data_IF_968706016565
#
_entry.id   IF_968706016565
#
_cell.length_a   1.000
_cell.length_b   1.000
_cell.length_c   1.000
_cell.angle_alpha   90.00
_cell.angle_beta   90.00
_cell.angle_gamma   90.00
#
_symmetry.space_group_name_H-M   'P 1'
#
loop_
_entity.id
_entity.type
_entity.pdbx_description
1 polymer ?
#
# COMPACT_ATOMS: atom_id res chain seq x y z
N UNK A 1 -27.00 9.99 11.05
CA UNK A 1 -25.81 9.22 10.54
C UNK A 1 -24.78 8.84 11.23
N UNK A 2 -24.16 7.63 11.95
CA UNK A 2 -23.03 7.42 12.60
C UNK A 2 -22.28 8.15 11.64
N UNK A 3 -21.18 9.35 11.79
CA UNK A 3 -20.02 9.88 11.13
C UNK A 3 -19.48 8.37 11.25
N UNK A 4 -18.58 7.91 9.96
CA UNK A 4 -17.99 6.83 9.78
C UNK A 4 -16.27 7.84 10.12
N UNK A 5 -16.27 7.58 11.20
CA UNK A 5 -14.50 7.98 11.42
C UNK A 5 -13.45 7.17 11.11
N UNK A 6 -12.99 8.01 10.42
CA UNK A 6 -11.85 7.77 9.26
C UNK A 6 -10.74 8.08 9.76
N UNK A 7 -9.58 6.74 9.88
CA UNK A 7 -8.28 7.09 10.24
C UNK A 7 -7.40 7.96 9.36
N UNK A 8 -6.56 8.45 9.61
CA UNK A 8 -5.30 9.35 8.14
C UNK A 8 -4.78 8.04 7.71
N UNK A 9 -4.07 8.03 6.84
CA UNK A 9 -3.36 6.97 5.79
C UNK A 9 -2.37 6.69 6.33
N UNK A 10 -1.56 7.80 7.06
CA UNK A 10 -0.85 7.52 7.49
C UNK A 10 -0.19 6.40 9.13
N UNK A 11 -2.10 6.06 9.25
CA UNK A 11 -1.75 5.45 10.61
C UNK A 11 -1.69 4.22 10.10
N UNK A 12 -1.34 3.47 8.80
CA UNK A 12 -1.20 2.62 8.40
C UNK A 12 0.00 1.91 8.60
N UNK A 13 1.22 2.92 8.96
CA UNK A 13 2.93 2.98 9.32
C UNK A 13 2.62 2.07 10.54
N UNK A 14 1.79 2.11 11.64
CA UNK A 14 1.74 1.41 12.60
C UNK A 14 2.24 -0.11 12.49
N UNK A 15 2.15 -0.54 11.53
CA UNK A 15 1.30 -1.78 11.13
C UNK A 15 2.60 -2.13 9.86
N UNK A 16 3.83 -1.50 9.31
CA UNK A 16 4.40 -1.32 8.44
C UNK A 16 5.61 -1.03 9.28
N UNK A 17 7.04 -2.28 9.50
CA UNK A 17 8.63 -1.97 9.88
C UNK A 17 9.26 -1.34 8.51
N UNK A 18 10.00 -0.24 9.00
CA UNK A 18 11.03 0.62 8.09
C UNK A 18 11.14 -0.56 6.67
N UNK A 19 12.27 -1.98 7.33
CA UNK A 19 13.24 -2.35 6.81
C UNK A 19 12.22 -2.97 5.35
N UNK A 20 10.93 -3.71 5.46
CA UNK A 20 9.87 -3.24 4.99
C UNK A 20 9.51 -2.50 4.22
N UNK A 21 9.24 -1.42 4.40
CA UNK A 21 8.66 -0.45 3.49
C UNK A 21 9.90 -0.30 2.76
N UNK A 22 11.26 0.07 3.14
CA UNK A 22 12.24 0.23 1.70
C UNK A 22 12.18 -1.20 0.43
N UNK A 23 12.04 -2.60 1.08
CA UNK A 23 11.52 -3.22 0.28
C UNK A 23 10.13 -2.93 -0.82
N UNK A 24 9.16 -2.38 0.13
CA UNK A 24 8.32 -2.40 -1.19
C UNK A 24 8.45 -0.93 -1.69
N UNK A 25 9.19 -0.12 -1.49
CA UNK A 25 9.42 1.25 -2.49
C UNK A 25 10.54 0.87 -2.90
N UNK A 26 11.37 -0.31 -3.05
CA UNK A 26 12.17 -0.67 -4.28
C UNK A 26 11.55 -1.15 -4.97
N UNK A 27 11.00 -2.02 -4.73
CA UNK A 27 10.07 -3.11 -5.72
C UNK A 27 9.00 -1.87 -6.89
N UNK A 28 8.43 -1.27 -6.33
CA UNK A 28 7.64 -0.35 -6.58
C UNK A 28 8.72 0.97 -7.87
N UNK A 29 9.74 1.33 -7.01
CA UNK A 29 10.54 2.04 -8.21
C UNK A 29 10.89 0.98 -9.41
N UNK A 30 11.55 -0.05 -9.15
CA UNK A 30 11.45 -0.91 -9.81
C UNK A 30 10.59 -1.21 -11.26
N UNK A 31 9.63 -1.48 -10.40
CA UNK A 31 8.51 -2.11 -11.10
C UNK A 31 7.65 -0.92 -11.81
N UNK A 32 7.52 0.14 -11.73
CA UNK A 32 6.87 1.44 -12.53
C UNK A 32 7.27 1.68 -13.67
N UNK A 33 8.42 1.04 -14.42
CA UNK A 33 8.76 0.52 -15.56
C UNK A 33 7.93 -0.42 -16.54
N UNK A 34 6.84 -1.48 -15.73
CA UNK A 34 5.95 -2.12 -16.28
C UNK A 34 4.67 -1.39 -16.35
N UNK A 35 4.25 -0.03 -15.82
CA UNK A 35 3.23 0.26 -15.94
C UNK A 35 2.82 0.87 -17.33
N UNK A 36 1.76 1.31 -17.89
CA UNK A 36 1.26 2.67 -18.96
C UNK A 36 1.98 3.72 -19.20
N UNK A 37 2.21 4.15 -20.27
CA UNK A 37 3.20 5.20 -20.88
C UNK A 37 2.90 6.54 -19.52
N UNK A 38 1.31 6.34 -20.06
CA UNK A 38 0.58 7.32 -18.95
C UNK A 38 1.10 7.33 -17.26
N UNK A 39 1.28 6.09 -17.03
CA UNK A 39 1.73 6.08 -15.84
C UNK A 39 3.04 5.97 -15.05
N UNK A 40 3.70 5.84 -15.99
CA UNK A 40 5.17 6.18 -16.03
C UNK A 40 5.10 7.65 -15.47
N UNK A 41 4.86 8.87 -16.13
CA UNK A 41 5.00 9.89 -16.31
C UNK A 41 4.05 10.92 -15.37
N UNK A 42 2.80 10.40 -14.56
CA UNK A 42 2.33 10.65 -13.90
C UNK A 42 3.22 10.19 -12.33
N UNK A 43 3.33 9.32 -12.27
CA UNK A 43 4.88 8.61 -11.36
C UNK A 43 6.01 9.40 -11.37
N UNK A 44 6.70 9.81 -12.39
CA UNK A 44 7.56 10.87 -12.37
C UNK A 44 7.33 12.38 -11.74
N UNK A 45 6.00 12.53 -12.20
CA UNK A 45 5.23 14.28 -11.48
C UNK A 45 5.43 13.62 -10.31
N UNK A 46 4.59 12.64 -10.06
CA UNK A 46 4.13 12.19 -7.83
C UNK A 46 5.66 12.57 -7.49
N UNK A 47 6.52 11.92 -7.78
CA UNK A 47 7.93 11.18 -7.58
C UNK A 47 8.52 12.83 -7.50
N UNK A 48 8.64 13.60 -8.30
CA UNK A 48 9.14 14.79 -8.46
C UNK A 48 8.31 16.31 -7.34
N UNK A 49 7.30 15.74 -6.83
CA UNK A 49 6.62 17.08 -6.47
C UNK A 49 6.17 16.66 -4.82
N UNK A 50 6.98 14.93 -4.58
CA UNK A 50 6.29 15.02 -3.08
C UNK A 50 8.09 14.54 -2.68
N UNK A 51 9.04 13.32 -3.54
CA UNK A 51 9.79 13.38 -2.81
C UNK A 51 11.13 14.72 -3.00
N UNK A 52 11.95 14.53 -2.17
CA UNK A 52 13.12 15.62 -2.34
C UNK A 52 13.85 15.40 -1.54
N UNK A 53 15.35 15.20 -2.26
CA UNK A 53 16.48 14.58 -1.76
C UNK A 53 17.36 15.48 -2.19
N UNK A 54 18.06 16.05 -0.97
CA UNK A 54 19.39 16.45 -0.83
C UNK A 54 20.48 16.18 -1.41
N UNK A 55 20.71 17.36 -2.37
CA UNK A 55 22.14 17.40 -3.52
C UNK A 55 21.41 17.50 -4.63
N UNK A 56 20.18 16.83 -4.84
CA UNK A 56 19.24 16.57 -6.40
C UNK A 56 18.33 17.55 -6.78
N UNK A 57 18.56 18.36 -7.87
CA UNK A 57 17.35 19.18 -8.25
C UNK A 57 16.21 18.25 -8.62
N UNK A 58 16.66 17.10 -9.40
CA UNK A 58 16.19 16.10 -10.08
C UNK A 58 15.76 14.93 -9.45
N UNK A 59 14.62 14.46 -8.15
CA UNK A 59 15.11 13.77 -7.55
C UNK A 59 14.97 11.83 -7.98
N UNK A 60 14.24 11.87 -9.36
CA UNK A 60 14.51 10.74 -10.00
C UNK A 60 15.94 10.49 -10.66
N UNK A 61 16.85 11.40 -10.51
CA UNK A 61 17.91 11.15 -10.97
C UNK A 61 19.13 10.60 -9.88
N UNK A 62 18.71 10.91 -8.54
CA UNK A 62 19.35 10.72 -7.59
C UNK A 62 20.00 8.86 -7.74
N UNK A 63 21.04 8.47 -6.62
CA UNK A 63 20.97 6.34 -6.77
C UNK A 63 19.62 6.15 -5.56
N UNK A 64 19.65 4.54 -6.01
CA UNK A 64 18.49 4.26 -5.96
C UNK A 64 18.42 4.24 -4.07
N UNK A 65 19.33 3.89 -3.17
CA UNK A 65 19.28 3.94 -2.13
C UNK A 65 18.67 5.55 -1.42
N UNK A 66 18.93 6.68 -2.29
CA UNK A 66 18.43 7.91 -1.74
C UNK A 66 17.51 7.88 -2.19
N UNK A 67 16.58 7.70 -3.48
CA UNK A 67 15.47 7.88 -3.55
C UNK A 67 14.42 6.71 -2.49
N UNK A 68 14.84 5.56 -2.70
CA UNK A 68 14.11 4.46 -1.52
C UNK A 68 14.06 5.52 -0.18
N UNK A 69 15.33 6.00 0.80
CA UNK A 69 15.08 6.42 2.13
C UNK A 69 14.10 7.65 1.53
N UNK A 70 14.60 8.58 0.99
CA UNK A 70 13.84 10.08 1.01
C UNK A 70 12.33 9.74 0.61
N UNK A 71 12.05 8.51 0.00
CA UNK A 71 10.41 7.64 -0.70
C UNK A 71 9.56 7.54 0.76
N UNK A 72 10.59 6.43 1.79
CA UNK A 72 10.19 6.01 2.78
C UNK A 72 10.03 6.61 3.81
N UNK A 73 10.41 7.86 4.27
CA UNK A 73 10.61 8.53 4.59
C UNK A 73 9.18 9.84 4.44
N UNK A 74 9.06 10.69 3.11
CA UNK A 74 7.62 10.94 2.33
C UNK A 74 6.65 10.22 3.02
N UNK A 75 6.54 8.80 2.90
CA UNK A 75 5.56 7.86 3.24
C UNK A 75 5.20 7.85 4.13
N UNK A 76 6.07 7.94 4.98
CA UNK A 76 5.96 8.32 6.85
C UNK A 76 4.96 9.48 6.64
N UNK A 77 5.43 10.12 6.45
CA UNK A 77 5.23 11.32 7.10
C UNK A 77 3.84 12.00 6.39
N UNK A 78 3.77 11.97 5.24
CA UNK A 78 3.08 12.68 4.38
C UNK A 78 1.65 11.53 3.49
N UNK A 79 0.55 12.17 4.42
CA UNK A 79 -0.87 11.81 4.15
C UNK A 79 -1.03 11.08 2.37
N UNK A 80 -0.82 11.82 1.88
CA UNK A 80 -1.02 12.10 0.38
C UNK A 80 -0.24 11.20 -0.09
N UNK A 81 0.70 10.60 0.19
CA UNK A 81 2.24 9.89 -0.32
C UNK A 81 1.51 8.36 -0.68
N UNK A 82 0.94 8.03 1.12
CA UNK A 82 0.36 6.70 1.14
C UNK A 82 -0.25 6.55 -0.04
N UNK A 83 -1.72 6.73 0.03
CA UNK A 83 -2.65 5.89 -0.90
C UNK A 83 -2.69 5.94 -2.45
N UNK A 84 -1.66 7.00 -2.49
CA UNK A 84 -1.11 6.73 -4.04
C UNK A 84 0.14 5.55 -4.56
N UNK A 85 0.93 5.54 -3.68
CA UNK A 85 2.44 4.46 -3.40
C UNK A 85 1.28 2.86 -3.28
N UNK A 86 0.38 2.86 -2.60
CA UNK A 86 -0.33 1.64 -2.15
C UNK A 86 -0.99 1.22 -3.53
N UNK A 87 -1.64 2.23 -4.15
CA UNK A 87 -2.42 1.94 -5.24
C UNK A 87 -1.30 1.63 -6.43
N UNK A 88 -0.06 2.14 -6.43
CA UNK A 88 0.98 2.50 -7.76
C UNK A 88 1.04 0.93 -7.31
N UNK A 89 1.90 0.23 -6.05
CA UNK A 89 2.20 -0.94 -5.73
C UNK A 89 1.65 -1.98 -5.87
N UNK A 90 -0.27 -2.00 -6.16
CA UNK A 90 -1.10 -2.90 -5.93
C UNK A 90 -1.25 -3.25 -7.53
N UNK A 91 -0.89 -1.94 -8.44
CA UNK A 91 -1.27 -2.20 -10.26
C UNK A 91 0.18 -2.83 -10.39
N UNK A 92 1.54 -3.00 -9.97
CA UNK A 92 2.45 -3.72 -10.06
C UNK A 92 2.40 -4.83 -9.60
N UNK A 93 1.94 -5.35 -8.38
CA UNK A 93 1.45 -6.53 -8.08
C UNK A 93 0.20 -6.97 -8.20
N UNK A 94 -0.23 -7.09 -9.51
CA UNK A 94 -1.79 -7.04 -10.13
C UNK A 94 -2.64 -8.64 -9.88
N UNK A 95 -1.22 -9.29 -9.71
CA UNK A 95 -1.54 -10.57 -9.93
C UNK A 95 -1.81 -10.74 -8.23
N UNK A 96 -0.99 -10.30 -7.44
CA UNK A 96 -1.44 -10.73 -5.94
C UNK A 96 -2.86 -9.97 -5.25
N UNK A 97 -2.73 -8.30 -5.68
CA UNK A 97 -3.87 -7.50 -5.67
C UNK A 97 -5.22 -7.77 -6.18
N UNK A 98 -5.50 -8.64 -7.26
CA UNK A 98 -6.51 -9.43 -7.51
C UNK A 98 -7.17 -10.97 -6.58
N UNK A 99 -5.87 -11.56 -6.55
CA UNK A 99 -6.10 -12.49 -5.78
C UNK A 99 -6.63 -12.43 -4.06
N UNK A 100 -5.98 -11.40 -3.77
CA UNK A 100 -6.72 -10.77 -2.58
C UNK A 100 -8.19 -10.17 -2.16
N UNK A 101 -8.00 -9.22 -3.79
CA UNK A 101 -9.35 -9.11 -3.80
C UNK A 101 -10.36 -10.18 -3.63
N UNK A 102 -10.04 -10.97 -4.49
CA UNK A 102 -11.08 -11.89 -4.40
C UNK A 102 -11.49 -12.88 -3.47
N UNK A 103 -10.26 -13.47 -2.24
CA UNK A 103 -10.21 -14.10 -1.46
C UNK A 103 -11.43 -13.30 -0.42
N UNK A 104 -11.05 -12.13 -0.79
CA UNK A 104 -11.37 -10.97 0.85
C UNK A 104 -13.33 -11.16 0.16
N UNK A 105 -13.70 -10.88 -0.99
CA UNK A 105 -14.85 -10.93 -1.55
C UNK A 105 -15.58 -12.42 -0.99
N UNK A 106 -14.45 -13.65 -0.90
CA UNK A 106 -15.40 -15.14 -0.68
C UNK A 106 -15.78 -15.04 1.03
N UNK A 107 -14.70 -14.32 2.02
CA UNK A 107 -14.70 -14.13 3.61
C UNK A 107 -15.97 -13.29 3.24
N UNK A 108 -16.72 -12.78 2.92
CA UNK A 108 -17.53 -11.80 2.60
C UNK A 108 -17.59 -10.09 3.29
N UNK A 109 -15.90 -9.76 3.25
CA UNK A 109 -15.54 -7.99 2.95
C UNK A 109 -16.30 -7.35 2.17
N UNK A 110 -16.55 -6.27 2.36
CA UNK A 110 -17.12 -4.86 1.99
C UNK A 110 -16.42 -3.98 1.75
N UNK A 111 -17.04 -2.68 0.99
CA UNK A 111 -16.13 -1.78 0.60
C UNK A 111 -14.65 -2.19 -0.06
N UNK A 112 -14.53 -2.66 -0.64
CA UNK A 112 -13.20 -3.52 -0.63
C UNK A 112 -13.45 -2.42 -2.42
N UNK A 113 -11.48 -2.08 -2.31
CA UNK A 113 -11.37 -1.29 -3.77
C UNK A 113 -9.76 -1.36 -3.74
N UNK A 114 -8.65 -1.56 -5.29
CA UNK A 114 -7.82 -1.76 -5.50
C UNK A 114 -7.10 -0.20 -5.10
N UNK A 115 -7.72 0.88 -5.72
CA UNK A 115 -6.91 2.07 -6.02
C UNK A 115 -8.36 3.21 -5.02
N UNK A 116 -7.16 4.03 -4.23
CA UNK A 116 -8.01 5.24 -3.29
C UNK A 116 -6.77 6.46 -3.69
N UNK A 117 -7.71 7.69 -3.48
CA UNK A 117 -7.12 9.14 -3.55
C UNK A 117 -7.49 9.83 -2.39
N UNK A 118 -6.27 10.61 -2.43
CA UNK A 118 -6.10 11.72 -0.91
C UNK A 118 -7.13 12.61 -1.53
N UNK A 119 -7.97 13.13 -0.48
CA UNK A 119 -8.75 14.95 -0.66
C UNK A 119 -10.11 14.35 -0.32
N UNK A 120 -11.07 13.58 -0.09
CA UNK A 120 -12.62 13.64 -0.23
C UNK A 120 -13.12 13.47 0.84
N UNK A 121 -12.70 12.31 1.37
CA UNK A 121 -13.51 12.11 2.61
C UNK A 121 -12.76 10.42 3.21
N UNK A 122 -11.60 10.62 3.08
CA UNK A 122 -10.94 9.29 2.60
C UNK A 122 -9.48 9.12 3.89
N UNK A 123 -10.02 7.16 4.50
CA UNK A 123 -8.27 7.08 4.77
C UNK A 123 -9.09 5.68 5.28
N UNK A 124 -8.37 5.13 6.30
CA UNK A 124 -8.87 3.78 6.81
C UNK A 124 -9.90 4.08 7.77
N UNK A 125 -10.63 2.60 7.29
CA UNK A 125 -11.72 2.68 8.53
C UNK A 125 -11.57 1.67 9.94
N UNK A 126 -11.89 2.00 11.24
CA UNK A 126 -11.64 1.05 12.31
C UNK A 126 -12.65 0.03 12.26
N UNK A 127 -13.48 -0.23 11.10
CA UNK A 127 -14.31 -1.68 11.20
C UNK A 127 -13.47 -2.92 11.37
N UNK A 128 -12.52 -3.36 11.34
CA UNK A 128 -11.36 -4.14 11.38
C UNK A 128 -12.74 -5.74 12.09
N UNK A 129 -12.78 -6.73 11.58
CA UNK A 129 -12.93 -7.80 12.70
C UNK A 129 -12.32 -8.01 13.61
N UNK A 130 -13.27 -8.06 14.99
CA UNK A 130 -12.67 -7.96 16.13
C UNK A 130 -11.92 -9.45 16.88
N UNK A 131 -11.91 -10.48 15.79
CA UNK A 131 -11.71 -12.03 16.14
C UNK A 131 -10.67 -11.89 14.79
N UNK A 132 -10.28 -11.40 13.99
CA UNK A 132 -9.46 -11.48 12.82
C UNK A 132 -7.90 -11.08 13.37
N UNK A 133 -6.37 -11.56 13.67
CA UNK A 133 -5.39 -11.39 13.47
C UNK A 133 -4.71 -11.75 12.21
N UNK A 134 -3.64 -11.12 12.39
CA UNK A 134 -2.59 -11.23 10.93
C UNK A 134 -2.17 -12.64 10.79
N UNK A 135 -1.99 -13.66 11.93
CA UNK A 135 -1.26 -14.99 11.75
C UNK A 135 -3.01 -15.54 11.11
N UNK A 136 -4.15 -15.39 11.72
CA UNK A 136 -5.01 -15.96 10.97
C UNK A 136 -5.82 -15.39 9.41
N UNK A 137 -5.08 -14.57 9.43
CA UNK A 137 -5.60 -13.89 8.02
C UNK A 137 -4.65 -14.85 6.55
N UNK A 138 -3.15 -15.24 7.56
CA UNK A 138 -2.21 -15.92 6.61
C UNK A 138 -2.81 -17.22 6.56
N UNK A 139 -3.17 -17.93 7.96
CA UNK A 139 -3.31 -19.17 7.64
C UNK A 139 -4.81 -19.85 6.57
N UNK A 140 -5.77 -18.67 6.71
CA UNK A 140 -7.13 -18.78 5.90
C UNK A 140 -7.02 -18.71 4.00
N UNK A 141 -5.65 -17.35 4.37
CA UNK A 141 -5.18 -17.63 3.24
C UNK A 141 -4.35 -18.88 2.39
N UNK A 142 -3.78 -19.32 3.07
CA UNK A 142 -3.16 -20.47 2.91
C UNK A 142 -4.09 -21.33 2.47
N UNK A 143 -4.25 -21.56 3.38
CA UNK A 143 -5.88 -23.02 2.90
C UNK A 143 -6.43 -22.69 1.87
N UNK A 144 -6.84 -21.42 1.19
CA UNK A 144 -7.40 -20.91 -0.06
C UNK A 144 -6.41 -21.03 -1.30
N UNK A 145 -5.21 -20.82 -0.46
CA UNK A 145 -4.45 -21.08 -2.00
C UNK A 145 -2.94 -21.71 -1.39
N UNK A 146 -3.22 -22.66 -1.43
CA UNK A 146 -2.04 -24.01 -0.92
C UNK A 146 -0.64 -23.80 -1.55
N UNK A 147 -0.92 -23.60 -2.96
CA UNK A 147 0.49 -24.02 -3.84
C UNK A 147 1.18 -22.55 -3.86
N UNK A 148 0.89 -21.18 -3.52
CA UNK A 148 1.01 -19.97 -3.19
C UNK A 148 2.12 -19.88 -2.17
N UNK A 149 3.58 -19.70 -3.19
CA UNK A 149 4.61 -19.31 -2.11
C UNK A 149 4.75 -17.77 -2.08
N UNK A 150 3.85 -17.23 -0.68
CA UNK A 150 3.63 -15.65 -0.59
C UNK A 150 4.40 -15.28 0.81
N UNK A 151 5.15 -14.09 0.52
CA UNK A 151 5.64 -13.09 1.75
C UNK A 151 4.06 -13.04 2.37
N UNK A 152 4.10 -13.09 3.73
CA UNK A 152 3.51 -12.81 4.80
C UNK A 152 3.12 -11.11 4.74
N UNK A 153 3.92 -10.28 4.62
CA UNK A 153 3.94 -9.31 4.99
C UNK A 153 2.74 -8.63 3.77
N UNK A 154 3.90 -9.22 2.44
CA UNK A 154 3.28 -8.63 1.13
C UNK A 154 1.17 -8.85 1.25
N UNK A 155 1.17 -9.75 1.76
CA UNK A 155 -0.70 -10.42 1.88
C UNK A 155 -1.38 -9.37 2.94
N UNK A 156 -0.75 -8.87 4.14
CA UNK A 156 -0.84 -8.14 5.23
C UNK A 156 -1.23 -6.92 5.16
N UNK A 157 0.13 -6.13 4.13
CA UNK A 157 -0.25 -4.88 3.46
C UNK A 157 -1.52 -4.55 2.25
N UNK A 158 -1.26 -5.73 1.44
CA UNK A 158 -2.31 -5.82 0.35
C UNK A 158 -3.79 -5.85 0.95
N UNK A 159 -3.81 -7.12 2.19
CA UNK A 159 -5.31 -6.54 2.90
C UNK A 159 -5.78 -5.39 2.97
N UNK A 160 -4.62 -5.01 4.60
CA UNK A 160 -4.82 -3.89 4.71
C UNK A 160 -4.99 -2.90 3.83
N UNK A 161 -4.66 -2.59 2.71
CA UNK A 161 -4.81 -1.92 1.92
C UNK A 161 -5.76 -1.92 1.00
N UNK A 162 -6.91 -2.69 0.56
CA UNK A 162 -7.59 -3.35 -0.59
C UNK A 162 -8.93 -3.43 0.42
N UNK A 163 -8.64 -3.64 1.82
CA UNK A 163 -9.80 -3.78 2.80
C UNK A 163 -10.26 -2.44 3.23
N UNK A 164 -9.15 -1.49 2.80
CA UNK A 164 -9.60 -0.11 3.12
C UNK A 164 -9.57 -0.27 5.37
N UNK A 165 -9.53 -1.05 5.83
CA UNK A 165 -9.71 -1.31 7.21
C UNK A 165 -8.38 -1.46 8.13
N UNK A 166 -7.93 -0.91 8.99
CA UNK A 166 -6.87 -1.44 10.30
C UNK A 166 -7.55 -1.78 11.60
N UNK A 167 -7.29 -2.81 12.13
CA UNK A 167 -7.36 -3.28 13.44
C UNK A 167 -6.80 -2.65 14.50
N UNK A 168 -7.40 -2.39 15.22
CA UNK A 168 -7.64 -1.53 16.83
C UNK A 168 -6.53 -1.70 17.45
N UNK A 169 -5.74 -0.82 18.06
CA UNK A 169 -4.65 -1.49 18.95
C UNK A 169 -4.96 -2.36 19.97
#
# INVERSE_FOLDING_TARGET
>A
MPEKEYLPFKTINVFIERNYLDKVIKELLEGVNTLSREEQIEFANFFRKHIKILGFRNPVRAPLSLRINAYASAFEEKDDVIPYTLTTWAKIKSVLANRVLTWLESEGWKELTLERSYGIAEGFSANWPSNLTFDEIEEKYKQAHPKEDLQRDDLILMVLWISGTLPKE
#
